data_IF_969379950078
#
_entry.id   IF_969379950078
#
_cell.length_a   1.000
_cell.length_b   1.000
_cell.length_c   1.000
_cell.angle_alpha   90.00
_cell.angle_beta   90.00
_cell.angle_gamma   90.00
#
_symmetry.space_group_name_H-M   'P 1'
#
loop_
_entity.id
_entity.type
_entity.pdbx_description
1 polymer ?
#
# COMPACT_ATOMS: atom_id res chain seq x y z
N UNK A 1 86.92 -28.17 -34.45
CA UNK A 1 87.79 -27.09 -33.56
C UNK A 1 86.78 -26.08 -33.95
N UNK A 2 86.21 -24.58 -32.72
CA UNK A 2 85.65 -23.11 -33.56
C UNK A 2 84.44 -23.70 -33.91
N UNK A 3 83.62 -23.05 -33.59
CA UNK A 3 82.94 -21.65 -32.89
C UNK A 3 83.76 -20.58 -34.07
N UNK A 4 82.42 -19.53 -34.19
CA UNK A 4 81.18 -19.07 -34.16
C UNK A 4 80.65 -17.87 -35.30
N UNK A 5 79.29 -18.07 -35.52
CA UNK A 5 78.16 -17.59 -34.61
C UNK A 5 77.13 -17.67 -35.67
N UNK A 6 75.76 -17.96 -35.03
CA UNK A 6 74.40 -17.72 -35.48
C UNK A 6 73.54 -16.57 -35.30
N UNK A 7 73.32 -16.19 -36.20
CA UNK A 7 71.78 -15.15 -35.92
C UNK A 7 70.97 -14.95 -37.29
N UNK A 8 70.05 -16.01 -36.96
CA UNK A 8 68.49 -16.05 -38.30
C UNK A 8 67.39 -15.44 -37.77
N UNK A 9 67.23 -14.18 -38.76
CA UNK A 9 66.15 -13.38 -38.32
C UNK A 9 64.58 -14.45 -38.86
N UNK A 10 64.15 -14.17 -37.99
CA UNK A 10 62.73 -15.10 -37.74
C UNK A 10 61.39 -14.51 -37.56
N UNK A 11 60.84 -14.27 -38.68
CA UNK A 11 59.62 -13.32 -38.45
C UNK A 11 58.58 -13.48 -37.53
N UNK A 12 57.76 -12.66 -36.91
CA UNK A 12 57.10 -13.13 -35.48
C UNK A 12 55.65 -12.73 -36.26
N UNK A 13 55.29 -14.20 -36.55
CA UNK A 13 53.37 -14.25 -36.18
C UNK A 13 52.74 -13.85 -34.91
N UNK A 14 52.86 -12.78 -34.90
CA UNK A 14 51.77 -12.22 -33.53
C UNK A 14 50.31 -12.20 -34.20
N UNK A 15 49.06 -13.49 -34.14
CA UNK A 15 47.65 -13.22 -33.77
C UNK A 15 47.04 -12.13 -33.29
N UNK A 16 46.67 -11.28 -33.81
CA UNK A 16 46.02 -10.34 -33.45
C UNK A 16 44.09 -11.37 -33.23
N UNK A 17 44.06 -12.02 -31.88
CA UNK A 17 43.39 -11.97 -31.17
C UNK A 17 42.49 -10.69 -30.67
N UNK A 18 41.16 -10.50 -31.21
CA UNK A 18 40.57 -9.68 -30.56
C UNK A 18 40.22 -9.20 -29.05
N UNK A 19 41.34 -8.03 -28.76
CA UNK A 19 40.72 -7.59 -27.87
C UNK A 19 39.71 -6.44 -27.55
N UNK A 20 38.46 -7.42 -27.14
CA UNK A 20 37.37 -6.68 -26.99
C UNK A 20 37.36 -6.13 -25.77
N UNK A 21 37.62 -5.18 -25.68
CA UNK A 21 37.44 -4.31 -24.31
C UNK A 21 36.12 -4.37 -23.51
N UNK A 22 35.84 -4.76 -22.15
CA UNK A 22 34.25 -4.76 -21.89
C UNK A 22 33.52 -3.50 -21.98
N UNK A 23 32.73 -3.54 -23.04
CA UNK A 23 32.14 -2.12 -22.82
C UNK A 23 31.54 -2.48 -21.61
N UNK A 24 31.45 -0.90 -21.33
CA UNK A 24 31.14 -0.66 -20.19
C UNK A 24 29.00 -0.98 -20.27
N UNK A 25 28.83 -2.17 -19.80
CA UNK A 25 27.23 -2.74 -19.85
C UNK A 25 26.61 -1.31 -18.68
N UNK A 26 26.08 -0.37 -19.71
CA UNK A 26 24.95 0.48 -19.26
C UNK A 26 24.01 -0.10 -18.48
N UNK A 27 24.11 -0.39 -16.74
CA UNK A 27 22.88 -0.10 -16.11
C UNK A 27 22.60 1.30 -16.83
N UNK A 28 21.95 1.47 -17.85
CA UNK A 28 20.57 2.25 -18.43
C UNK A 28 19.46 2.25 -17.45
N UNK A 29 20.18 2.10 -15.91
CA UNK A 29 19.22 2.54 -15.06
C UNK A 29 18.48 3.56 -15.25
N UNK A 30 17.28 3.76 -15.81
CA UNK A 30 16.18 4.50 -15.36
C UNK A 30 15.78 5.70 -14.51
N UNK A 31 15.07 6.80 -14.27
CA UNK A 31 14.07 7.11 -13.09
C UNK A 31 13.33 7.13 -13.40
N UNK A 32 12.92 6.25 -12.15
CA UNK A 32 11.41 5.81 -12.04
C UNK A 32 11.22 6.75 -11.15
N UNK A 33 10.22 7.89 -11.84
CA UNK A 33 9.20 9.34 -11.11
C UNK A 33 9.07 9.09 -9.76
N UNK A 34 9.13 9.69 -8.83
CA UNK A 34 8.86 9.95 -7.59
C UNK A 34 7.12 9.25 -7.34
N UNK A 35 6.64 8.74 -6.46
CA UNK A 35 5.46 8.41 -6.61
C UNK A 35 5.29 7.12 -7.66
N UNK A 36 6.06 6.07 -8.21
CA UNK A 36 6.28 4.98 -9.43
C UNK A 36 7.29 3.93 -8.44
N UNK A 37 7.22 4.03 -7.62
CA UNK A 37 8.14 3.00 -6.70
C UNK A 37 7.65 1.34 -6.17
N UNK A 38 6.86 1.89 -6.38
CA UNK A 38 5.36 0.55 -6.06
C UNK A 38 4.56 -0.28 -7.03
N UNK A 39 5.04 0.88 -8.51
CA UNK A 39 3.80 0.08 -9.07
C UNK A 39 3.98 -1.82 -9.54
N UNK A 40 2.82 -2.23 -10.10
CA UNK A 40 3.00 -3.90 -10.15
C UNK A 40 2.61 -3.76 -11.82
N UNK A 41 3.90 -4.60 -12.43
CA UNK A 41 3.73 -5.12 -13.73
C UNK A 41 2.26 -6.24 -13.74
N UNK A 42 1.40 -6.24 -14.38
CA UNK A 42 0.13 -6.85 -14.70
C UNK A 42 -0.15 -6.83 -16.12
N UNK A 43 -0.20 -7.98 -16.70
CA UNK A 43 -0.96 -9.02 -18.21
C UNK A 43 -2.36 -8.44 -18.40
N UNK A 44 -2.97 -8.48 -17.01
CA UNK A 44 -4.20 -8.51 -16.81
C UNK A 44 -5.10 -6.79 -16.63
N UNK A 45 -4.41 -6.55 -15.91
CA UNK A 45 -4.46 -5.54 -15.11
C UNK A 45 -3.60 -4.24 -15.12
N UNK A 46 -4.08 -3.05 -14.73
CA UNK A 46 -3.54 -1.94 -15.08
C UNK A 46 -3.82 -0.53 -14.09
N UNK A 47 -3.09 0.09 -13.98
CA UNK A 47 -3.50 1.32 -12.74
C UNK A 47 -3.88 2.50 -13.68
N UNK A 48 -4.97 3.28 -13.24
CA UNK A 48 -5.63 4.72 -13.40
C UNK A 48 -6.08 5.66 -12.31
N UNK A 49 -5.69 6.72 -13.01
CA UNK A 49 -6.49 7.68 -11.86
C UNK A 49 -7.79 8.50 -12.23
N UNK A 50 -8.65 8.37 -11.17
CA UNK A 50 -9.51 8.66 -10.61
C UNK A 50 -9.63 10.62 -10.63
N UNK A 51 -9.91 11.31 -11.72
CA UNK A 51 -9.31 12.65 -10.69
C UNK A 51 -11.35 13.74 -10.73
N UNK A 52 -10.74 14.37 -10.13
CA UNK A 52 -12.49 15.32 -9.53
C UNK A 52 -12.13 16.20 -8.75
N UNK A 53 -13.55 17.51 -8.53
CA UNK A 53 -13.46 18.05 -7.68
C UNK A 53 -14.65 17.57 -6.83
N UNK A 54 -14.54 18.03 -5.64
CA UNK A 54 -15.21 18.14 -4.55
C UNK A 54 -15.49 19.49 -3.37
N UNK A 55 -16.29 19.20 -2.23
CA UNK A 55 -16.59 20.71 -1.47
C UNK A 55 -16.44 20.07 -0.42
N UNK A 56 -16.36 20.89 0.97
CA UNK A 56 -16.31 20.73 2.09
C UNK A 56 -16.91 22.02 2.94
N UNK A 57 -17.62 22.09 4.14
CA UNK A 57 -18.29 23.06 4.72
C UNK A 57 -17.95 22.91 6.10
N UNK A 58 -17.33 24.45 6.74
CA UNK A 58 -16.83 24.25 7.96
C UNK A 58 -18.62 24.59 9.00
N UNK A 59 -18.12 24.03 9.91
CA UNK A 59 -19.31 24.59 10.85
C UNK A 59 -19.45 26.22 11.29
N UNK A 60 -20.32 26.30 11.50
CA UNK A 60 -21.23 28.07 11.50
C UNK A 60 -20.61 28.89 12.47
N UNK A 61 -19.64 27.96 13.46
CA UNK A 61 -19.12 29.00 14.60
C UNK A 61 -17.48 29.07 14.44
N UNK A 62 -17.24 28.28 13.34
CA UNK A 62 -15.92 28.59 13.00
C UNK A 62 -15.75 30.02 11.75
N UNK A 63 -17.11 30.19 11.06
CA UNK A 63 -16.62 31.69 9.87
C UNK A 63 -16.11 32.80 10.26
N UNK A 64 -16.65 32.67 11.53
CA UNK A 64 -15.38 34.34 12.53
C UNK A 64 -14.54 33.88 13.31
N UNK A 65 -14.06 32.43 13.09
CA UNK A 65 -12.50 32.72 13.70
C UNK A 65 -11.13 33.17 12.89
N UNK A 66 -9.99 33.28 12.95
CA UNK A 66 -8.92 33.56 12.42
C UNK A 66 -8.92 32.53 11.72
N UNK A 67 -7.79 32.77 10.47
CA UNK A 67 -8.12 32.24 8.92
C UNK A 67 -6.93 30.85 9.04
N UNK A 68 -5.85 30.74 10.32
CA UNK A 68 -5.42 29.76 10.65
C UNK A 68 -6.29 28.39 10.96
N UNK A 69 -7.41 28.61 12.21
CA UNK A 69 -8.19 28.16 12.96
C UNK A 69 -9.30 27.68 11.60
N UNK A 70 -9.36 28.17 10.84
CA UNK A 70 -10.13 27.92 9.77
C UNK A 70 -10.08 26.82 8.59
N UNK A 71 -8.20 27.19 8.00
CA UNK A 71 -7.83 26.47 7.18
C UNK A 71 -7.20 25.09 7.78
N UNK A 72 -7.21 24.84 9.40
CA UNK A 72 -6.72 23.57 9.66
C UNK A 72 -7.91 22.70 9.80
N UNK A 73 -9.04 23.44 10.10
CA UNK A 73 -10.54 22.33 10.10
C UNK A 73 -10.88 22.51 8.47
N UNK A 74 -10.56 22.66 7.26
CA UNK A 74 -10.67 23.15 6.14
C UNK A 74 -9.75 21.33 5.81
N UNK A 75 -8.36 21.77 5.99
CA UNK A 75 -7.63 20.35 5.65
C UNK A 75 -8.01 19.17 6.48
N UNK A 76 -8.30 19.48 7.63
CA UNK A 76 -8.71 17.89 7.88
C UNK A 76 -9.89 16.94 8.03
N UNK A 77 -11.08 18.13 7.36
CA UNK A 77 -12.55 17.90 6.49
C UNK A 77 -12.03 17.58 5.23
N UNK A 78 -11.05 18.55 4.67
CA UNK A 78 -10.71 17.84 3.24
C UNK A 78 -9.94 16.28 3.10
N UNK A 79 -9.49 15.67 4.24
CA UNK A 79 -8.69 14.51 4.21
C UNK A 79 -9.62 13.64 4.75
N UNK A 80 -11.02 13.74 5.54
CA UNK A 80 -11.95 12.99 5.90
C UNK A 80 -12.84 12.47 4.33
N UNK A 81 -12.81 14.01 3.79
CA UNK A 81 -13.99 13.94 2.38
C UNK A 81 -13.13 13.15 1.54
N UNK A 82 -11.98 13.22 1.23
CA UNK A 82 -11.22 12.25 0.46
C UNK A 82 -11.17 10.46 0.69
N UNK A 83 -11.17 10.28 1.79
CA UNK A 83 -11.60 8.85 2.47
C UNK A 83 -13.02 8.50 1.65
N UNK A 84 -13.64 9.27 2.20
CA UNK A 84 -15.22 9.01 2.08
C UNK A 84 -15.35 8.74 0.32
N UNK A 85 -14.77 10.18 -0.36
CA UNK A 85 -14.85 9.31 -1.86
C UNK A 85 -14.33 8.16 -2.55
N UNK A 86 -13.12 7.75 -2.04
CA UNK A 86 -12.32 6.97 -1.99
C UNK A 86 -12.86 5.79 -1.54
N UNK A 87 -13.67 5.43 -0.53
CA UNK A 87 -14.81 4.32 0.11
C UNK A 87 -15.96 4.34 -0.91
N UNK A 88 -16.97 5.14 -1.49
CA UNK A 88 -17.64 5.30 -2.39
C UNK A 88 -17.87 5.41 -3.93
N UNK A 89 -16.11 5.30 -4.00
CA UNK A 89 -15.63 4.76 -5.44
C UNK A 89 -15.25 3.54 -5.19
N UNK A 90 -14.68 3.14 -4.64
CA UNK A 90 -14.55 1.63 -4.15
C UNK A 90 -15.49 0.61 -4.33
N UNK A 91 -16.46 1.20 -3.47
CA UNK A 91 -17.86 0.45 -3.47
C UNK A 91 -18.98 0.45 -5.34
N UNK A 92 -18.74 1.58 -6.07
CA UNK A 92 -18.52 1.49 -7.26
C UNK A 92 -17.97 0.53 -8.24
N UNK A 93 -16.75 0.01 -7.89
CA UNK A 93 -15.68 -0.11 -8.74
C UNK A 93 -15.92 -1.67 -8.80
N UNK A 94 -15.72 -2.29 -6.95
CA UNK A 94 -15.72 -3.64 -6.76
C UNK A 94 -16.76 -4.23 -7.38
N UNK A 95 -16.59 -5.98 -7.51
CA UNK A 95 -17.68 -6.57 -8.22
C UNK A 95 -19.28 -6.26 -7.15
N UNK A 96 -19.99 -6.90 -8.11
CA UNK A 96 -20.97 -7.64 -7.01
C UNK A 96 -22.06 -8.84 -7.10
N UNK A 97 -23.19 -8.98 -6.34
CA UNK A 97 -23.09 -10.52 -6.50
C UNK A 97 -24.50 -10.44 -6.45
N UNK A 98 -25.18 -11.40 -6.81
CA UNK A 98 -26.64 -11.58 -7.09
C UNK A 98 -27.27 -11.76 -5.71
N UNK A 99 -27.91 -10.76 -5.39
CA UNK A 99 -28.49 -10.19 -4.38
C UNK A 99 -28.11 -8.98 -3.39
N UNK A 100 -26.66 -8.45 -3.98
CA UNK A 100 -26.30 -7.76 -2.88
C UNK A 100 -27.41 -6.17 -3.10
N UNK A 101 -27.28 -5.36 -1.66
CA UNK A 101 -28.04 -4.14 -2.06
C UNK A 101 -28.34 -3.51 -3.07
N UNK A 102 -26.84 -3.31 -3.66
CA UNK A 102 -26.25 -2.55 -4.78
C UNK A 102 -25.71 -3.16 -5.94
N UNK A 103 -26.62 -3.90 -6.17
CA UNK A 103 -26.38 -4.96 -7.39
C UNK A 103 -26.30 -4.29 -8.64
N UNK A 104 -26.95 -3.00 -9.07
CA UNK A 104 -27.36 -2.18 -10.24
C UNK A 104 -26.21 -1.05 -9.90
N UNK A 105 -25.52 -1.22 -8.79
CA UNK A 105 -24.46 0.35 -8.62
C UNK A 105 -23.11 -0.03 -9.22
N UNK A 106 -23.00 -0.08 -10.55
CA UNK A 106 -21.07 -0.35 -11.08
C UNK A 106 -20.91 -1.95 -10.80
N UNK A 107 -20.14 -2.23 -10.64
CA UNK A 107 -19.20 -3.96 -10.67
C UNK A 107 -18.49 -3.46 -11.96
N UNK A 108 -17.11 -3.73 -12.18
CA UNK A 108 -16.07 -3.18 -13.02
C UNK A 108 -14.67 -4.02 -12.89
N UNK A 109 -14.38 -4.68 -11.25
CA UNK A 109 -13.53 -5.88 -11.19
C UNK A 109 -12.14 -4.96 -10.97
N UNK A 110 -12.25 -3.43 -10.24
CA UNK A 110 -11.27 -2.56 -10.15
C UNK A 110 -11.43 -2.35 -8.22
N UNK A 111 -10.86 -2.13 -8.13
CA UNK A 111 -10.36 -1.23 -6.45
C UNK A 111 -9.81 0.41 -6.46
N UNK A 112 -10.12 0.62 -5.44
CA UNK A 112 -9.64 1.87 -5.18
C UNK A 112 -8.47 2.28 -4.10
N UNK A 113 -7.47 2.39 -4.77
CA UNK A 113 -6.18 2.57 -3.78
C UNK A 113 -6.37 3.89 -2.40
N UNK A 114 -7.03 3.72 -1.13
CA UNK A 114 -6.85 4.54 -0.30
C UNK A 114 -5.37 5.41 -0.47
N UNK A 115 -5.59 6.57 0.20
CA UNK A 115 -4.80 7.50 0.61
C UNK A 115 -3.34 7.75 -0.43
N UNK A 116 -3.84 7.89 -1.77
CA UNK A 116 -2.79 7.94 -2.94
C UNK A 116 -2.70 9.39 -3.15
N UNK A 117 -2.99 10.32 -2.91
CA UNK A 117 -2.53 11.62 -3.58
C UNK A 117 -3.18 12.85 -2.30
N UNK A 118 -2.42 13.70 -2.59
CA UNK A 118 -1.94 15.22 -1.61
C UNK A 118 -3.92 16.04 -2.26
N UNK A 119 -4.31 16.44 -1.38
CA UNK A 119 -5.56 17.79 -1.88
C UNK A 119 -4.75 18.49 -2.85
N UNK A 120 -5.35 18.89 -3.87
CA UNK A 120 -4.63 19.85 -4.92
C UNK A 120 -5.75 21.03 -4.80
N UNK A 121 -5.08 22.10 -4.54
CA UNK A 121 -5.84 23.72 -4.98
C UNK A 121 -7.12 23.95 -4.40
N UNK A 122 -6.91 23.83 -2.53
CA UNK A 122 -7.99 24.21 -1.87
C UNK A 122 -8.40 25.96 -2.20
N UNK A 123 -9.91 26.08 -2.24
CA UNK A 123 -10.59 27.84 -2.63
C UNK A 123 -11.96 27.72 -1.98
N UNK A 124 -11.74 28.71 -1.55
CA UNK A 124 -12.96 29.58 -0.74
C UNK A 124 -13.93 30.02 -1.74
N UNK A 125 -15.04 29.36 -1.84
CA UNK A 125 -16.40 29.43 -2.63
C UNK A 125 -17.51 30.26 -1.98
N UNK A 126 -17.22 30.73 -0.39
CA UNK A 126 -17.49 31.80 0.13
C UNK A 126 -18.51 30.79 1.11
N UNK A 127 -19.49 31.93 1.90
CA UNK A 127 -20.34 30.92 3.13
C UNK A 127 -19.84 30.20 3.90
N UNK A 128 -17.95 30.09 4.28
CA UNK A 128 -17.96 28.26 4.95
C UNK A 128 -17.74 27.47 3.78
N UNK A 129 -18.07 27.42 2.47
CA UNK A 129 -17.48 26.01 1.56
C UNK A 129 -16.29 26.82 0.76
N UNK A 130 -15.56 25.22 0.74
CA UNK A 130 -14.26 25.35 0.36
C UNK A 130 -14.31 24.42 -0.89
N UNK A 131 -13.78 24.55 -2.15
CA UNK A 131 -13.88 23.58 -2.65
C UNK A 131 -11.99 22.88 -3.37
N UNK A 132 -12.12 21.79 -3.62
CA UNK A 132 -10.72 21.24 -3.26
C UNK A 132 -11.00 20.48 -4.98
N UNK A 133 -9.92 19.95 -5.39
CA UNK A 133 -9.16 18.93 -6.62
C UNK A 133 -8.85 17.69 -5.79
N UNK A 134 -9.08 16.60 -6.48
CA UNK A 134 -8.21 15.23 -6.10
C UNK A 134 -7.72 14.28 -7.12
N UNK A 135 -6.77 13.91 -6.80
CA UNK A 135 -6.76 12.54 -7.68
C UNK A 135 -6.83 11.29 -6.83
N UNK A 136 -7.15 10.20 -7.98
CA UNK A 136 -7.11 8.57 -6.60
C UNK A 136 -6.60 7.70 -8.00
N UNK A 137 -5.44 7.23 -6.80
CA UNK A 137 -5.13 5.75 -7.56
C UNK A 137 -6.47 4.26 -8.07
N UNK A 138 -6.75 3.61 -9.12
CA UNK A 138 -7.63 2.81 -9.19
C UNK A 138 -6.65 1.61 -9.99
N UNK A 139 -6.96 0.89 -9.24
CA UNK A 139 -6.27 -0.62 -9.92
C UNK A 139 -7.56 -1.32 -10.70
N UNK A 140 -7.65 -1.84 -12.22
CA UNK A 140 -8.14 -2.46 -12.67
C UNK A 140 -7.95 -3.13 -13.73
N UNK A 141 -8.76 -3.96 -14.01
CA UNK A 141 -8.39 -4.79 -15.64
C UNK A 141 -8.11 -3.41 -17.41
N UNK A 142 -7.41 -3.59 -17.60
CA UNK A 142 -6.95 -2.82 -18.64
C UNK A 142 -7.71 -2.42 -19.59
N UNK A 143 -8.51 -2.92 -19.55
CA UNK A 143 -9.90 -2.27 -20.29
C UNK A 143 -10.95 -1.47 -19.53
N UNK A 144 -10.53 -0.82 -18.35
CA UNK A 144 -11.66 -0.20 -17.14
C UNK A 144 -12.44 1.34 -18.14
N UNK A 145 -11.32 2.05 -18.30
CA UNK A 145 -11.87 3.24 -19.16
C UNK A 145 -13.19 2.89 -20.04
N UNK A 146 -12.97 1.52 -20.89
CA UNK A 146 -13.95 1.03 -21.78
C UNK A 146 -15.42 0.60 -21.41
N UNK A 147 -15.12 -0.22 -20.17
CA UNK A 147 -15.93 -0.98 -19.44
C UNK A 147 -16.96 0.10 -18.89
N UNK A 148 -16.32 1.26 -18.05
CA UNK A 148 -17.05 2.41 -17.37
C UNK A 148 -17.53 3.37 -18.42
N UNK A 149 -19.00 3.41 -17.71
CA UNK A 149 -20.02 4.00 -18.71
C UNK A 149 -19.69 5.94 -18.82
N UNK A 150 -18.47 6.08 -19.46
CA UNK A 150 -17.83 7.45 -19.63
C UNK A 150 -18.31 7.59 -21.21
N UNK A 151 -18.53 9.26 -21.20
CA UNK A 151 -18.61 10.02 -21.82
C UNK A 151 -17.27 10.80 -22.20
N UNK A 152 -16.92 11.27 -23.46
CA UNK A 152 -15.88 12.25 -23.72
C UNK A 152 -16.30 13.35 -23.72
N UNK A 153 -15.92 14.63 -22.48
CA UNK A 153 -15.80 15.89 -22.40
C UNK A 153 -14.43 16.96 -22.93
N UNK A 154 -14.53 17.36 -23.58
CA UNK A 154 -13.19 18.09 -24.21
C UNK A 154 -12.00 17.01 -24.47
N UNK A 155 -12.71 16.07 -24.79
CA UNK A 155 -11.67 14.81 -25.51
C UNK A 155 -11.12 13.89 -23.44
N UNK A 156 -12.08 14.34 -22.81
CA UNK A 156 -11.41 13.58 -21.27
C UNK A 156 -12.41 12.55 -21.53
N UNK A 157 -12.88 11.01 -20.95
CA UNK A 157 -13.36 9.95 -20.26
C UNK A 157 -13.53 10.77 -19.10
N UNK A 158 -15.20 10.90 -19.07
CA UNK A 158 -15.63 11.75 -18.03
C UNK A 158 -16.83 10.67 -18.06
N UNK A 159 -16.96 10.97 -16.41
CA UNK A 159 -18.32 9.53 -15.78
C UNK A 159 -19.01 10.12 -14.45
N UNK A 160 -20.24 9.90 -13.89
CA UNK A 160 -21.19 10.23 -12.40
C UNK A 160 -20.68 9.20 -11.96
N UNK A 161 -20.28 9.69 -10.66
CA UNK A 161 -20.25 8.88 -9.53
C UNK A 161 -21.41 9.54 -8.14
N UNK A 162 -22.20 8.68 -8.11
CA UNK A 162 -23.12 9.44 -6.99
C UNK A 162 -22.73 8.49 -5.92
N UNK A 163 -22.36 9.80 -5.13
CA UNK A 163 -21.46 9.08 -3.64
C UNK A 163 -22.83 9.34 -2.59
N UNK A 164 -22.66 9.26 -1.10
CA UNK A 164 -23.24 9.52 0.08
C UNK A 164 -22.96 11.15 0.18
N UNK A 165 -23.53 12.24 1.36
CA UNK A 165 -22.99 13.16 1.70
C UNK A 165 -23.18 13.19 3.34
N UNK A 166 -22.32 12.22 4.34
CA UNK A 166 -22.01 12.23 5.74
C UNK A 166 -21.72 13.32 6.24
N UNK A 167 -22.64 13.39 7.24
CA UNK A 167 -22.18 15.16 8.13
C UNK A 167 -20.31 15.12 8.52
N UNK A 168 -20.40 16.46 8.64
CA UNK A 168 -18.87 16.63 9.54
C UNK A 168 -18.44 15.70 10.49
N UNK A 169 -19.85 15.48 11.01
CA UNK A 169 -19.70 14.52 12.70
C UNK A 169 -19.96 13.23 12.54
N UNK A 170 -20.19 12.74 10.85
CA UNK A 170 -20.09 11.42 10.39
C UNK A 170 -18.95 11.03 9.88
N UNK A 171 -18.37 11.95 8.76
CA UNK A 171 -16.90 11.89 8.47
C UNK A 171 -16.04 12.19 9.72
N UNK A 172 -16.09 12.77 10.62
CA UNK A 172 -14.82 12.22 11.77
C UNK A 172 -15.11 10.94 12.63
N UNK A 173 -16.05 10.09 12.32
CA UNK A 173 -16.15 8.97 12.50
C UNK A 173 -15.12 7.74 11.85
N UNK A 174 -13.90 7.65 11.92
CA UNK A 174 -12.98 6.83 11.12
C UNK A 174 -12.17 6.05 12.32
N UNK A 175 -12.72 5.71 13.58
CA UNK A 175 -12.21 4.99 15.04
C UNK A 175 -12.46 3.26 14.07
N UNK A 176 -11.59 3.04 14.31
CA UNK A 176 -12.11 1.03 14.43
C UNK A 176 -13.11 0.63 15.09
N UNK A 177 -14.00 -0.37 14.12
CA UNK A 177 -15.55 -0.78 14.88
C UNK A 177 -16.92 0.13 14.94
N UNK A 178 -15.91 1.85 14.52
CA UNK A 178 -17.15 3.04 15.13
C UNK A 178 -16.96 3.63 13.84
N UNK A 179 -16.45 2.79 12.61
CA UNK A 179 -16.57 3.77 11.19
C UNK A 179 -17.87 4.44 10.48
N UNK A 180 -17.93 5.49 10.40
CA UNK A 180 -19.02 6.14 9.26
C UNK A 180 -19.97 5.28 8.64
N UNK A 181 -18.59 4.33 7.81
CA UNK A 181 -19.27 3.55 6.59
C UNK A 181 -19.29 2.21 7.23
N UNK A 182 -19.26 1.69 8.73
CA UNK A 182 -20.06 0.94 9.09
C UNK A 182 -21.37 1.15 9.53
N UNK A 183 -22.48 2.30 9.54
CA UNK A 183 -23.91 2.18 10.37
C UNK A 183 -23.87 3.05 8.91
N UNK A 184 -25.52 2.25 9.45
CA UNK A 184 -26.86 2.20 8.23
C UNK A 184 -26.98 4.45 8.08
N UNK A 185 -27.05 4.66 7.19
CA UNK A 185 -27.27 3.85 5.53
C UNK A 185 -26.07 3.31 4.91
N UNK A 186 -24.85 4.12 5.14
CA UNK A 186 -23.82 3.91 4.55
C UNK A 186 -23.85 2.03 4.12
N UNK A 187 -23.57 1.88 5.03
CA UNK A 187 -22.99 0.01 5.24
C UNK A 187 -23.50 -0.31 4.08
N UNK A 188 -24.88 -0.33 3.77
CA UNK A 188 -25.07 -0.74 2.80
C UNK A 188 -25.63 -0.75 1.16
N UNK A 189 -24.41 0.64 1.10
CA UNK A 189 -24.65 1.79 0.38
C UNK A 189 -25.53 1.53 -0.96
N UNK A 190 -26.59 2.30 -1.21
CA UNK A 190 -27.24 2.34 -2.60
C UNK A 190 -27.84 3.45 -3.15
N UNK A 191 -27.17 4.06 -3.96
CA UNK A 191 -27.61 5.67 -3.81
C UNK A 191 -29.01 5.52 -4.41
N UNK A 192 -30.08 4.25 -5.09
CA UNK A 192 -31.49 4.17 -4.90
C UNK A 192 -32.30 3.93 -3.77
N UNK A 193 -31.70 3.92 -2.86
CA UNK A 193 -32.79 3.80 -1.65
C UNK A 193 -32.32 4.95 -0.86
N UNK A 194 -30.94 5.30 -0.72
CA UNK A 194 -31.04 6.86 -0.39
C UNK A 194 -31.64 7.67 -0.72
N UNK A 195 -32.11 8.87 0.30
CA UNK A 195 -32.74 9.70 0.32
C UNK A 195 -31.91 10.97 -0.71
N UNK A 196 -32.74 11.99 -1.56
CA UNK A 196 -31.76 12.88 -2.27
C UNK A 196 -30.98 13.64 -1.75
N UNK A 197 -31.66 14.29 -0.50
CA UNK A 197 -30.71 15.40 0.46
C UNK A 197 -29.30 15.06 1.05
N UNK A 198 -29.29 13.36 1.24
CA UNK A 198 -27.90 12.38 1.46
C UNK A 198 -27.06 12.11 0.38
N UNK A 199 -27.58 12.83 -0.62
CA UNK A 199 -25.99 12.12 -2.19
C UNK A 199 -25.83 13.24 -2.87
N UNK A 200 -24.89 13.15 -3.93
CA UNK A 200 -24.37 14.08 -4.40
C UNK A 200 -23.73 13.43 -5.75
N UNK A 201 -23.82 14.22 -6.96
CA UNK A 201 -23.03 13.36 -7.86
C UNK A 201 -21.94 14.15 -8.27
N UNK A 202 -20.87 13.27 -8.52
CA UNK A 202 -19.33 14.18 -8.44
C UNK A 202 -19.52 13.72 -10.13
N UNK A 203 -18.79 15.03 -10.85
CA UNK A 203 -18.37 14.57 -12.17
C UNK A 203 -16.69 14.02 -12.36
N UNK A 204 -16.09 13.03 -12.70
CA UNK A 204 -14.89 12.50 -12.70
C UNK A 204 -14.31 12.17 -13.80
N UNK A 205 -13.36 12.34 -13.94
CA UNK A 205 -12.32 11.63 -14.90
C UNK A 205 -11.70 11.15 -14.59
N UNK A 206 -11.53 9.94 -15.69
CA UNK A 206 -10.69 8.90 -15.65
C UNK A 206 -9.50 9.06 -17.03
N UNK A 207 -8.28 8.19 -16.66
CA UNK A 207 -6.77 8.05 -17.50
C UNK A 207 -6.20 7.25 -16.81
N UNK A 208 -5.84 6.49 -17.82
CA UNK A 208 -4.93 5.49 -17.89
C UNK A 208 -3.33 6.06 -16.99
N UNK A 209 -2.59 5.45 -15.72
CA UNK A 209 -1.66 6.24 -15.04
C UNK A 209 -0.28 5.67 -15.74
N UNK A 210 0.45 6.80 -15.55
CA UNK A 210 1.90 6.54 -16.08
C UNK A 210 2.51 5.04 -15.76
N UNK A 211 2.53 4.04 -16.68
CA UNK A 211 3.17 2.67 -16.13
C UNK A 211 4.82 3.08 -15.56
N UNK A 212 5.27 2.63 -14.44
CA UNK A 212 6.29 2.58 -14.59
C UNK A 212 6.92 1.64 -14.98
N UNK A 213 8.28 1.46 -15.71
CA UNK A 213 8.96 0.65 -16.16
C UNK A 213 9.55 -0.35 -15.00
N UNK A 214 9.61 0.69 -13.91
CA UNK A 214 10.60 -0.37 -12.51
C UNK A 214 8.85 -0.87 -12.24
N UNK A 215 9.40 -2.10 -11.52
CA UNK A 215 8.11 -3.16 -11.11
C UNK A 215 8.77 -4.61 -10.25
N UNK A 216 10.07 -4.16 -10.06
CA UNK A 216 11.05 -4.99 -9.22
C UNK A 216 11.51 -4.32 -8.14
N UNK A 217 11.77 -5.32 -7.10
CA UNK A 217 12.46 -4.65 -6.12
C UNK A 217 14.00 -3.99 -6.42
N UNK A 218 14.26 -3.12 -6.06
CA UNK A 218 16.00 -2.41 -6.10
C UNK A 218 16.55 -3.56 -5.28
N UNK A 219 17.01 -5.02 -5.66
CA UNK A 219 17.97 -6.00 -4.83
C UNK A 219 19.31 -5.26 -4.41
N UNK A 220 19.51 -4.15 -5.72
CA UNK A 220 20.85 -3.09 -5.14
C UNK A 220 20.91 -2.53 -4.23
N UNK A 221 20.18 -1.76 -4.13
CA UNK A 221 19.73 -1.17 -2.78
C UNK A 221 19.31 -1.65 -1.73
N UNK A 222 18.96 -2.62 -1.54
CA UNK A 222 18.15 -3.71 -0.58
C UNK A 222 19.21 -4.43 0.24
N UNK A 223 20.21 -4.08 -0.74
CA UNK A 223 21.14 -5.31 -0.26
C UNK A 223 22.74 -4.35 -0.37
N UNK A 224 22.69 -3.04 -0.44
CA UNK A 224 23.71 -2.03 -0.51
C UNK A 224 24.95 -2.47 0.83
N UNK A 225 24.61 -2.23 2.02
CA UNK A 225 25.31 -2.56 3.66
C UNK A 225 25.47 -3.75 3.56
N UNK A 226 24.98 -4.88 2.73
CA UNK A 226 25.42 -6.66 3.08
C UNK A 226 24.53 -7.15 3.67
N UNK A 227 23.45 -6.67 3.97
CA UNK A 227 22.30 -7.39 5.07
C UNK A 227 21.03 -7.11 3.82
N UNK A 228 20.17 -8.19 3.97
CA UNK A 228 18.63 -8.32 3.57
C UNK A 228 17.99 -8.23 4.87
N UNK A 229 17.44 -7.05 5.50
CA UNK A 229 16.38 -7.52 6.55
C UNK A 229 14.76 -7.67 6.52
N UNK A 230 13.94 -8.53 6.84
CA UNK A 230 12.69 -8.85 6.64
C UNK A 230 12.21 -9.25 7.82
N UNK A 231 11.10 -8.35 8.33
CA UNK A 231 10.05 -8.64 9.30
C UNK A 231 8.93 -8.95 8.82
N UNK A 232 8.58 -10.17 9.55
CA UNK A 232 7.23 -10.87 9.39
C UNK A 232 6.41 -10.82 10.30
N UNK A 233 4.97 -10.39 10.05
CA UNK A 233 4.26 -10.01 10.75
C UNK A 233 2.83 -10.82 10.83
N UNK A 234 2.30 -11.47 11.64
CA UNK A 234 1.34 -12.38 11.50
C UNK A 234 -0.05 -11.96 12.53
N UNK A 235 -0.62 -11.27 12.18
CA UNK A 235 -2.18 -10.73 12.43
C UNK A 235 -3.48 -11.19 12.48
N UNK A 236 -4.47 -10.83 13.40
CA UNK A 236 -5.38 -11.54 13.73
C UNK A 236 -6.38 -12.03 12.08
N UNK A 237 -7.19 -12.83 12.56
CA UNK A 237 -8.18 -13.21 11.14
C UNK A 237 -9.51 -14.01 11.70
N UNK A 238 -10.93 -13.27 10.73
CA UNK A 238 -11.95 -13.51 11.30
C UNK A 238 -12.61 -15.23 11.88
N UNK A 239 -11.57 -16.16 11.63
CA UNK A 239 -12.13 -17.16 12.13
C UNK A 239 -11.05 -18.13 13.24
N UNK A 240 -9.58 -18.02 13.44
CA UNK A 240 -9.10 -18.45 14.55
C UNK A 240 -7.93 -17.97 14.28
N UNK A 241 -6.78 -18.03 15.34
CA UNK A 241 -5.22 -17.92 16.03
C UNK A 241 -4.73 -18.15 14.90
N UNK A 242 -5.03 -18.08 13.42
CA UNK A 242 -3.83 -18.08 12.45
C UNK A 242 -2.92 -17.68 12.66
N UNK A 243 -2.55 -16.65 13.14
CA UNK A 243 -1.41 -15.73 13.26
C UNK A 243 -0.21 -16.67 13.70
N UNK A 244 -0.67 -17.31 15.26
CA UNK A 244 0.16 -18.46 15.64
C UNK A 244 0.49 -19.50 14.79
N UNK A 245 -0.55 -20.13 14.24
CA UNK A 245 -0.49 -21.28 12.79
C UNK A 245 0.53 -20.64 11.95
N UNK A 246 0.46 -19.51 11.17
CA UNK A 246 1.68 -19.15 10.12
C UNK A 246 2.82 -18.68 10.32
N UNK A 247 2.60 -18.14 11.66
CA UNK A 247 4.13 -18.22 12.42
C UNK A 247 4.95 -19.54 12.56
N UNK A 248 4.24 -20.45 13.15
CA UNK A 248 4.92 -21.63 13.62
C UNK A 248 5.16 -22.62 11.77
N UNK A 249 4.41 -22.16 10.90
CA UNK A 249 4.66 -22.37 9.61
C UNK A 249 5.84 -21.74 9.13
N UNK A 250 5.97 -21.11 9.25
CA UNK A 250 7.12 -20.21 8.46
C UNK A 250 8.49 -20.25 9.77
N UNK A 251 8.48 -20.59 11.08
CA UNK A 251 9.79 -20.93 11.57
C UNK A 251 10.14 -22.25 11.22
N UNK A 252 9.29 -23.06 11.32
CA UNK A 252 9.76 -24.60 10.74
C UNK A 252 10.22 -24.64 8.71
N UNK A 253 9.17 -23.84 8.54
CA UNK A 253 9.98 -23.47 7.03
C UNK A 253 11.44 -22.57 6.52
N UNK A 254 11.42 -21.62 7.37
CA UNK A 254 13.19 -21.14 7.67
C UNK A 254 14.16 -22.11 7.98
N UNK A 255 13.49 -23.02 8.99
CA UNK A 255 14.80 -24.26 9.22
C UNK A 255 15.06 -25.05 8.37
N UNK A 256 14.16 -25.58 7.58
CA UNK A 256 14.01 -26.28 6.37
C UNK A 256 14.70 -25.64 4.96
N UNK A 257 14.82 -24.29 4.80
CA UNK A 257 15.67 -24.09 4.16
C UNK A 257 17.23 -23.68 4.34
N UNK A 258 17.19 -23.59 5.65
CA UNK A 258 18.70 -23.91 6.34
C UNK A 258 19.04 -22.43 7.00
N UNK A 259 17.92 -21.89 7.35
CA UNK A 259 18.16 -20.64 8.16
C UNK A 259 19.27 -21.18 9.57
N UNK A 260 19.97 -20.59 10.14
CA UNK A 260 19.77 -20.59 11.22
C UNK A 260 19.19 -19.63 12.66
N UNK A 261 17.81 -20.43 13.42
CA UNK A 261 17.05 -19.99 14.02
C UNK A 261 17.77 -19.37 15.33
N UNK A 262 17.27 -18.30 15.84
CA UNK A 262 17.15 -17.23 17.40
C UNK A 262 17.35 -18.22 18.07
N UNK A 263 16.40 -18.99 18.25
CA UNK A 263 15.51 -19.77 19.30
C UNK A 263 15.97 -21.32 19.33
N UNK A 264 15.80 -22.39 20.20
CA UNK A 264 15.95 -23.98 19.79
C UNK A 264 14.77 -24.10 19.54
N UNK A 265 13.19 -23.86 19.75
CA UNK A 265 12.10 -24.40 19.03
C UNK A 265 10.97 -22.90 19.05
N UNK A 266 10.02 -23.17 18.23
CA UNK A 266 8.99 -22.09 17.96
C UNK A 266 8.22 -21.80 19.50
N UNK A 267 8.01 -22.35 20.72
CA UNK A 267 7.52 -22.33 21.83
C UNK A 267 8.75 -20.87 22.86
N UNK A 268 10.23 -21.22 22.28
CA UNK A 268 10.82 -19.92 22.97
C UNK A 268 11.02 -19.07 21.74
N UNK A 269 9.97 -18.78 20.75
CA UNK A 269 10.23 -17.62 20.31
C UNK A 269 9.39 -16.72 20.61
N UNK A 270 9.82 -15.33 20.44
CA UNK A 270 9.02 -14.15 21.16
C UNK A 270 9.40 -13.13 20.30
N UNK A 271 9.00 -11.76 20.93
CA UNK A 271 9.39 -10.25 19.48
C UNK A 271 10.85 -10.13 19.56
N UNK A 272 11.47 -10.16 20.99
CA UNK A 272 12.48 -9.54 21.46
C UNK A 272 13.30 -10.80 20.88
N UNK A 273 13.63 -12.07 20.28
CA UNK A 273 14.27 -13.17 19.92
C UNK A 273 14.67 -12.35 18.52
N UNK A 274 16.38 -12.47 18.52
CA UNK A 274 16.55 -12.28 17.13
C UNK A 274 16.34 -12.71 15.56
N UNK A 275 17.01 -12.22 14.47
CA UNK A 275 16.34 -12.68 13.47
C UNK A 275 17.14 -14.29 13.26
N UNK A 276 16.22 -14.81 12.57
CA UNK A 276 16.77 -15.94 11.79
C UNK A 276 18.12 -15.23 10.46
N UNK A 277 19.31 -16.02 10.47
CA UNK A 277 19.85 -15.74 9.37
C UNK A 277 20.57 -16.77 8.67
N UNK A 278 20.92 -16.27 7.09
CA UNK A 278 21.57 -16.91 6.43
C UNK A 278 21.90 -15.94 5.17
N UNK A 279 23.13 -16.55 5.00
CA UNK A 279 23.74 -15.96 4.24
C UNK A 279 24.35 -16.72 2.77
N UNK A 280 24.21 -16.02 2.09
CA UNK A 280 23.78 -16.23 0.67
C UNK A 280 24.86 -15.13 -0.20
N UNK A 281 24.96 -16.02 -1.75
CA UNK A 281 25.78 -15.28 -2.86
C UNK A 281 25.02 -13.90 -3.56
N UNK A 282 25.12 -13.10 -3.81
CA UNK A 282 24.15 -12.12 -4.88
C UNK A 282 25.47 -10.86 -5.31
N UNK A 283 25.11 -11.03 -6.68
CA UNK A 283 25.82 -10.10 -7.53
C UNK A 283 27.41 -10.20 -7.41
N UNK A 284 28.09 -11.67 -7.07
CA UNK A 284 29.49 -11.79 -6.41
C UNK A 284 29.77 -11.54 -5.22
N UNK A 285 28.99 -10.74 -4.31
CA UNK A 285 28.83 -10.47 -2.72
C UNK A 285 28.07 -11.15 -1.97
N UNK A 286 28.76 -11.36 -0.77
CA UNK A 286 28.16 -12.48 0.25
C UNK A 286 27.02 -10.99 1.17
N UNK A 287 25.76 -12.17 1.37
CA UNK A 287 24.79 -10.85 1.96
C UNK A 287 24.27 -11.91 2.64
N UNK A 288 23.84 -10.94 4.30
CA UNK A 288 23.19 -12.16 4.99
C UNK A 288 21.50 -11.68 5.40
N UNK A 289 20.92 -12.40 4.85
CA UNK A 289 19.30 -12.35 4.96
C UNK A 289 19.19 -12.80 6.72
N UNK A 290 18.57 -11.90 6.82
CA UNK A 290 18.05 -12.02 8.50
C UNK A 290 16.49 -11.80 8.21
N UNK A 291 15.54 -12.79 8.93
CA UNK A 291 14.38 -12.73 9.30
C UNK A 291 13.86 -12.29 10.55
N UNK A 292 13.23 -11.72 10.57
CA UNK A 292 12.29 -12.00 12.22
C UNK A 292 11.09 -11.90 11.61
N UNK A 293 9.55 -12.42 13.08
CA UNK A 293 8.83 -13.52 13.32
C UNK A 293 8.03 -12.47 14.24
N UNK A 294 7.04 -11.73 14.60
CA UNK A 294 6.17 -11.26 14.96
C UNK A 294 4.84 -11.91 15.17
N UNK A 295 3.85 -12.44 16.14
CA UNK A 295 3.02 -12.64 16.23
C UNK A 295 2.65 -12.59 17.52
N UNK A 296 0.94 -12.40 17.65
CA UNK A 296 0.38 -12.86 19.29
C UNK A 296 0.43 -13.60 19.83
N UNK A 297 1.29 -13.51 21.13
CA UNK A 297 1.46 -14.35 22.17
C UNK A 297 0.02 -14.46 23.05
N UNK A 298 -1.27 -15.66 23.20
CA UNK A 298 -1.86 -15.60 24.27
C UNK A 298 -1.12 -15.84 25.56
N UNK A 299 -2.07 -14.79 26.81
CA UNK A 299 -1.49 -14.72 28.01
C UNK A 299 -0.41 -13.77 27.68
N UNK A 300 0.74 -13.46 27.17
CA UNK A 300 1.71 -12.96 27.02
C UNK A 300 1.27 -11.65 27.17
N UNK A 301 2.95 -10.92 26.71
CA UNK A 301 3.58 -9.64 26.61
C UNK A 301 2.55 -8.28 25.18
N UNK A 302 1.97 -9.45 24.36
CA UNK A 302 1.45 -9.24 22.62
C UNK A 302 0.19 -9.93 22.49
N UNK A 303 -0.67 -10.46 23.90
CA UNK A 303 -1.96 -11.02 23.85
C UNK A 303 -2.88 -9.87 22.83
N UNK A 304 -2.77 -10.68 21.88
CA UNK A 304 -4.56 -9.72 20.55
C UNK A 304 -5.53 -9.55 21.30
N UNK A 305 -5.57 -10.54 22.59
CA UNK A 305 -7.35 -10.25 23.04
C UNK A 305 -6.88 -8.71 23.79
N UNK A 306 -5.97 -8.21 24.07
CA UNK A 306 -5.92 -6.84 24.71
C UNK A 306 -5.23 -5.92 24.38
N UNK A 307 -5.66 -4.55 25.08
CA UNK A 307 -5.17 -3.36 24.34
C UNK A 307 -3.61 -2.93 24.62
N UNK A 308 -3.28 -3.96 25.44
CA UNK A 308 -1.58 -3.94 26.00
C UNK A 308 -0.84 -4.88 24.81
N UNK A 309 -1.41 -5.41 24.43
CA UNK A 309 -0.70 -6.78 23.33
C UNK A 309 -1.04 -5.67 22.11
N UNK A 310 -2.26 -5.40 21.60
CA UNK A 310 -2.43 -4.74 20.53
C UNK A 310 -1.68 -3.71 20.30
N UNK A 311 -1.45 -2.93 21.14
CA UNK A 311 -0.35 -1.43 20.99
C UNK A 311 1.30 -1.76 20.81
N UNK A 312 1.74 -2.87 21.23
CA UNK A 312 2.77 -3.80 21.48
C UNK A 312 3.22 -4.44 19.94
N UNK A 313 1.92 -5.11 19.30
CA UNK A 313 2.40 -5.14 17.85
C UNK A 313 2.36 -4.22 17.01
N UNK A 314 1.44 -3.48 17.51
CA UNK A 314 1.12 -2.28 16.15
C UNK A 314 2.53 -1.46 16.62
N UNK A 315 3.70 -1.15 17.61
CA UNK A 315 4.53 -0.16 17.87
C UNK A 315 5.91 -1.17 17.18
N UNK A 316 5.54 -2.44 16.91
CA UNK A 316 6.30 -3.75 15.77
C UNK A 316 5.82 -3.37 14.73
N UNK A 317 5.20 -3.41 14.39
CA UNK A 317 4.81 -2.88 12.68
C UNK A 317 5.27 -1.41 12.52
N UNK A 318 4.72 -0.56 13.07
CA UNK A 318 6.06 1.07 13.41
C UNK A 318 7.28 0.78 13.15
N UNK A 319 7.60 0.02 13.94
CA UNK A 319 8.93 0.09 13.84
C UNK A 319 9.60 -0.64 12.39
N UNK A 320 9.05 -1.42 11.98
CA UNK A 320 9.55 -2.31 11.16
C UNK A 320 9.52 -1.24 9.72
N UNK A 321 7.73 -0.52 9.65
CA UNK A 321 7.80 0.36 8.01
C UNK A 321 8.92 1.63 8.72
N UNK A 322 9.54 1.71 9.66
CA UNK A 322 10.30 3.05 9.99
C UNK A 322 11.83 2.73 9.12
N UNK A 323 12.09 1.29 8.70
CA UNK A 323 13.62 0.54 9.13
C UNK A 323 14.22 -0.55 8.60
N UNK A 324 13.06 -1.29 8.31
CA UNK A 324 13.08 -2.54 7.20
C UNK A 324 13.15 -2.16 6.34
N UNK A 325 14.06 -3.18 5.14
CA UNK A 325 14.02 -3.23 3.68
C UNK A 325 12.92 -3.87 2.75
N UNK A 326 12.21 -5.40 3.62
CA UNK A 326 11.20 -5.78 3.32
C UNK A 326 10.14 -6.19 4.50
N UNK A 327 8.52 -5.62 4.30
CA UNK A 327 7.63 -5.99 5.64
C UNK A 327 6.86 -7.41 4.86
N UNK A 328 6.11 -7.97 5.77
CA UNK A 328 5.82 -9.35 4.90
C UNK A 328 4.45 -9.55 6.24
N UNK A 329 3.40 -8.58 5.85
CA UNK A 329 2.13 -8.63 6.31
C UNK A 329 1.21 -10.50 6.05
N UNK A 330 0.77 -11.03 7.37
CA UNK A 330 -0.53 -12.22 6.52
C UNK A 330 -1.11 -11.87 8.21
N UNK A 331 -2.45 -11.82 7.92
CA UNK A 331 -3.49 -11.35 8.75
C UNK A 331 -4.50 -11.03 7.92
N UNK A 332 -5.93 -10.67 8.84
CA UNK A 332 -6.67 -9.51 7.78
C UNK A 332 -6.07 -8.35 7.98
N UNK A 333 -6.41 -8.02 6.53
CA UNK A 333 -6.26 -6.62 5.52
C UNK A 333 -7.46 -5.90 5.35
N UNK A 334 -7.69 -4.90 5.08
CA UNK A 334 -8.37 -4.34 3.97
C UNK A 334 -8.31 -2.87 3.79
N UNK A 335 -9.14 -2.08 3.00
CA UNK A 335 -8.91 -0.46 2.54
C UNK A 335 -9.59 -0.46 3.89
N UNK A 336 -8.99 0.87 4.13
CA UNK A 336 -9.07 1.76 5.71
C UNK A 336 -8.91 0.42 6.91
N UNK A 337 -8.40 -0.42 6.54
CA UNK A 337 -8.10 -0.99 8.23
C UNK A 337 -6.65 -1.58 8.19
N UNK A 338 -5.67 -0.88 6.99
CA UNK A 338 -4.36 -1.60 6.94
C UNK A 338 -3.83 -2.66 7.27
N UNK A 339 -3.37 -3.23 9.10
CA UNK A 339 -2.97 -4.04 9.18
C UNK A 339 -3.66 -4.39 10.76
N UNK A 340 -4.47 -5.58 10.68
CA UNK A 340 -5.51 -6.15 11.78
C UNK A 340 -4.23 -7.16 12.38
N UNK A 341 -3.65 -6.35 13.58
CA UNK A 341 -2.66 -7.05 14.59
C UNK A 341 -3.27 -8.01 16.20
N UNK A 342 -3.78 -6.81 16.68
CA UNK A 342 -4.89 -7.27 17.48
C UNK A 342 -6.06 -8.16 17.27
N UNK A 343 -6.80 -8.21 18.30
CA UNK A 343 -8.23 -9.19 17.82
C UNK A 343 -9.52 -8.72 18.18
N UNK A 344 -9.84 -7.53 16.98
CA UNK A 344 -10.38 -6.46 17.31
C UNK A 344 -12.17 -6.89 17.37
N UNK A 345 -11.86 -8.37 17.92
CA UNK A 345 -13.19 -8.78 18.90
C UNK A 345 -13.36 -8.35 20.21
N UNK A 346 -12.51 -8.06 20.27
CA UNK A 346 -11.72 -7.81 22.50
C UNK A 346 -11.27 -6.76 22.61
N UNK A 347 -10.41 -6.11 21.26
CA UNK A 347 -9.91 -4.46 21.98
C UNK A 347 -9.73 -3.79 20.56
N UNK A 348 -9.80 -2.68 20.91
CA UNK A 348 -9.82 -1.71 19.62
C UNK A 348 -8.28 -0.93 19.00
N UNK A 349 -7.18 -1.73 19.82
CA UNK A 349 -6.29 -1.37 19.62
C UNK A 349 -5.77 -2.78 18.98
N UNK A 350 -4.43 -2.25 18.27
CA UNK A 350 -3.70 -2.88 17.32
C UNK A 350 -4.36 -3.38 15.91
N UNK A 351 -4.81 -2.42 15.44
CA UNK A 351 -5.18 -2.37 14.00
C UNK A 351 -4.26 -1.40 13.70
N UNK A 352 -3.61 -1.43 12.67
CA UNK A 352 -2.81 -0.07 12.31
C UNK A 352 -3.22 0.38 11.01
N UNK A 353 -4.19 1.17 10.82
CA UNK A 353 -4.90 1.96 9.12
C UNK A 353 -3.65 2.28 8.47
N UNK A 354 -4.04 2.02 7.37
CA UNK A 354 -3.06 2.63 5.89
C UNK A 354 -3.00 4.28 5.85
N UNK A 355 -4.33 4.74 6.44
CA UNK A 355 -4.26 6.16 6.47
C UNK A 355 -3.30 6.83 7.05
N UNK A 356 -2.64 6.63 8.37
CA UNK A 356 -1.87 6.63 9.45
C UNK A 356 -0.16 6.63 8.98
N UNK A 357 -0.13 5.81 7.47
CA UNK A 357 1.23 5.64 7.25
C UNK A 357 1.79 6.96 6.67
N UNK A 358 2.49 7.45 7.05
CA UNK A 358 2.60 8.85 6.55
C UNK A 358 4.61 9.37 7.69
#
# INVERSE_FOLDING_TARGET
>A
MTRATATTLVLAAALAGCAVAPTADGDDGFVVPAGKEDDFISLSAAEFVVAGRATVTIEADLLEADEATRMARVEELVGQEQIAIAWFLNQYLMDKHDGDGNEAYGGFSAMARANTYDALDIRDEGEGTYSFDFEQIVAGERNLVQALPTELVDGVPTFTLTIGTPTNAELGRLETNHEWYRQSPWSEWNPDTVDASRKTDLTLTIRPETASEDAWFDYAALMEDGVLDIDVHFGWDYHAGYHTTHARALFGWLQVQGFAAPVESFEALDRDSGPFTRTITAGGREVTIEVRIFYGHEDGTTDPDTDAGGRILEDDMRASLMSRDVIMYSGHSGPFYGFALGNWRMTDEGDFDDSEMR
#
